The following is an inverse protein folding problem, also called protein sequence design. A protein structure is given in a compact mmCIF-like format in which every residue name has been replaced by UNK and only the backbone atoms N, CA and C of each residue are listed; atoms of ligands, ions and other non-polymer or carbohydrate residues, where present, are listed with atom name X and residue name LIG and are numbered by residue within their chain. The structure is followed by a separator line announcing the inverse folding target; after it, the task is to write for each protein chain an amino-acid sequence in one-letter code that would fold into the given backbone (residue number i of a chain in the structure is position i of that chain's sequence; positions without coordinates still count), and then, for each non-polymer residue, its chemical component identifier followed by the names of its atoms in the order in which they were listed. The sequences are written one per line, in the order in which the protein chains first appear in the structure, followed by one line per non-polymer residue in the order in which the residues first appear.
data_IF_843530910621
#
_entry.id   IF_843530910621
#
_cell.length_a   1.000
_cell.length_b   1.000
_cell.length_c   1.000
_cell.angle_alpha   90.00
_cell.angle_beta   90.00
_cell.angle_gamma   90.00
#
_symmetry.space_group_name_H-M   'P 1'
#
loop_
_entity.id
_entity.type
_entity.pdbx_description
1 polymer ?
#
# COMPACT_ATOMS: atom_id res chain seq x y z
N UNK A 1 21.56 -19.76 -22.18
CA UNK A 1 21.41 -18.05 -22.35
C UNK A 1 20.58 -18.46 -23.41
N UNK A 2 19.59 -17.05 -23.92
CA UNK A 2 19.31 -17.37 -25.34
C UNK A 2 19.69 -17.77 -26.82
N UNK A 3 18.84 -18.21 -27.56
CA UNK A 3 19.85 -19.05 -28.43
C UNK A 3 20.16 -18.57 -29.37
N UNK A 4 20.31 -16.97 -29.36
CA UNK A 4 20.91 -16.11 -30.33
C UNK A 4 22.08 -15.05 -29.96
N UNK A 5 22.59 -15.77 -28.57
CA UNK A 5 23.24 -14.51 -27.95
C UNK A 5 24.65 -15.34 -27.35
N UNK A 6 25.73 -14.56 -27.76
CA UNK A 6 26.66 -15.53 -26.74
C UNK A 6 26.47 -15.18 -24.89
N UNK A 7 27.69 -15.95 -24.20
CA UNK A 7 27.24 -15.92 -23.01
C UNK A 7 27.78 -14.30 -22.60
N UNK A 8 28.34 -13.55 -23.39
CA UNK A 8 29.18 -12.10 -22.50
C UNK A 8 27.66 -11.12 -22.91
N UNK A 9 26.92 -11.63 -23.99
CA UNK A 9 25.49 -10.69 -24.17
C UNK A 9 24.18 -10.76 -23.06
N UNK A 10 24.58 -11.56 -22.19
CA UNK A 10 23.76 -11.70 -21.46
C UNK A 10 23.96 -12.16 -19.96
N UNK A 11 23.31 -11.70 -19.05
CA UNK A 11 23.41 -12.27 -17.61
C UNK A 11 21.97 -12.40 -17.33
N UNK A 12 22.23 -13.84 -16.13
CA UNK A 12 21.05 -14.17 -16.50
C UNK A 12 21.01 -14.21 -14.48
N UNK A 13 19.95 -13.45 -13.92
CA UNK A 13 19.22 -13.15 -12.36
C UNK A 13 18.47 -14.21 -12.72
N UNK A 14 18.45 -15.13 -10.75
CA UNK A 14 17.88 -16.13 -10.33
C UNK A 14 17.00 -15.24 -9.12
N UNK A 15 16.22 -15.42 -9.14
CA UNK A 15 15.38 -15.50 -7.72
C UNK A 15 15.62 -15.82 -6.07
N UNK A 16 15.83 -15.41 -5.27
CA UNK A 16 16.66 -15.92 -4.14
C UNK A 16 15.18 -16.70 -3.28
N UNK A 17 15.66 -18.22 -3.77
CA UNK A 17 14.62 -19.39 -3.29
C UNK A 17 15.33 -19.59 -1.83
N UNK A 18 14.60 -19.76 -1.02
CA UNK A 18 14.39 -20.12 0.41
C UNK A 18 15.51 -21.33 0.01
N UNK A 19 16.33 -22.21 1.17
CA UNK A 19 16.90 -23.57 0.84
C UNK A 19 15.30 -24.73 0.76
N UNK A 20 15.15 -25.31 0.30
CA UNK A 20 14.62 -26.72 -0.29
C UNK A 20 13.29 -26.01 -1.17
N UNK A 21 12.82 -24.47 -1.74
CA UNK A 21 11.96 -24.50 -2.28
C UNK A 21 12.35 -24.47 -3.67
N UNK A 22 11.78 -25.26 -4.35
CA UNK A 22 12.04 -25.34 -6.20
C UNK A 22 10.86 -24.62 -7.23
N UNK A 23 11.29 -24.47 -7.87
CA UNK A 23 10.30 -23.49 -8.63
C UNK A 23 8.88 -24.12 -8.57
N UNK A 24 8.25 -23.47 -8.78
CA UNK A 24 6.93 -24.40 -8.94
C UNK A 24 6.16 -23.26 -10.35
N UNK A 25 5.40 -24.10 -11.12
CA UNK A 25 5.11 -24.27 -12.39
C UNK A 25 3.17 -24.12 -11.88
N UNK A 26 2.83 -24.54 -11.28
CA UNK A 26 1.20 -24.72 -11.15
C UNK A 26 0.62 -23.74 -11.02
N UNK A 27 -0.03 -23.44 -11.97
CA UNK A 27 -0.70 -22.13 -11.83
C UNK A 27 -2.28 -21.97 -10.55
N UNK A 28 -2.45 -23.13 -10.01
CA UNK A 28 -3.37 -22.97 -9.04
C UNK A 28 -2.64 -23.35 -7.72
N UNK A 29 -1.26 -22.83 -7.31
CA UNK A 29 -0.50 -22.30 -6.30
C UNK A 29 -0.62 -21.15 -5.95
N UNK A 30 -1.66 -20.18 -5.44
CA UNK A 30 -1.67 -18.59 -5.29
C UNK A 30 -0.66 -18.89 -4.36
N UNK A 31 1.04 -18.73 -4.62
CA UNK A 31 2.06 -18.13 -3.89
C UNK A 31 1.37 -16.76 -3.81
N UNK A 32 1.52 -16.06 -2.53
CA UNK A 32 0.71 -14.41 -2.07
C UNK A 32 1.97 -13.97 -3.19
N UNK A 33 2.89 -14.47 -3.29
CA UNK A 33 4.30 -13.60 -3.83
C UNK A 33 5.03 -14.46 -5.03
N UNK A 34 4.89 -13.88 -6.22
CA UNK A 34 6.02 -14.44 -7.17
C UNK A 34 7.42 -14.16 -6.56
N UNK A 35 7.82 -15.47 -6.88
CA UNK A 35 9.16 -15.54 -6.42
C UNK A 35 9.86 -14.38 -7.66
N UNK A 36 10.03 -14.43 -8.34
CA UNK A 36 10.49 -12.86 -9.32
C UNK A 36 11.00 -12.33 -9.02
N UNK A 37 9.26 -11.18 -7.82
CA UNK A 37 9.56 -10.39 -7.79
C UNK A 37 10.19 -10.41 -6.29
N UNK A 38 11.42 -11.59 -6.31
CA UNK A 38 12.50 -11.15 -4.78
C UNK A 38 13.92 -10.67 -5.54
N UNK A 39 14.24 -10.54 -7.01
CA UNK A 39 15.13 -9.91 -7.66
C UNK A 39 15.29 -8.34 -7.37
N UNK A 40 15.86 -7.99 -6.72
CA UNK A 40 16.41 -6.59 -6.26
C UNK A 40 16.31 -5.86 -7.23
N UNK A 41 16.13 -4.80 -7.63
CA UNK A 41 16.01 -3.50 -8.47
C UNK A 41 17.02 -3.04 -8.72
N UNK A 42 18.11 -3.15 -8.23
CA UNK A 42 19.54 -3.09 -8.39
C UNK A 42 20.63 -3.63 -8.65
N UNK A 43 20.04 -4.95 -7.94
CA UNK A 43 20.70 -6.15 -8.97
C UNK A 43 20.50 -6.50 -10.60
N UNK A 44 19.36 -6.07 -11.29
CA UNK A 44 18.82 -5.76 -12.43
C UNK A 44 19.36 -4.48 -12.86
N UNK A 45 19.64 -3.38 -12.35
CA UNK A 45 20.15 -2.17 -13.17
C UNK A 45 21.57 -2.44 -13.13
N UNK A 46 22.66 -3.15 -11.76
CA UNK A 46 23.40 -3.62 -11.98
C UNK A 46 24.40 -4.28 -13.30
N UNK A 47 23.21 -5.19 -13.51
CA UNK A 47 23.78 -6.35 -14.74
C UNK A 47 23.18 -5.71 -16.10
N UNK A 48 22.17 -4.71 -16.44
CA UNK A 48 22.11 -3.91 -17.10
C UNK A 48 23.45 -3.02 -17.96
N UNK A 49 23.97 -2.02 -16.87
CA UNK A 49 25.22 -1.52 -16.79
C UNK A 49 26.31 -2.00 -17.18
N UNK A 50 26.88 -3.09 -16.39
CA UNK A 50 27.74 -4.08 -16.36
C UNK A 50 27.38 -4.52 -18.18
N UNK A 51 26.45 -4.96 -18.80
CA UNK A 51 26.45 -5.39 -20.24
C UNK A 51 26.40 -4.13 -21.24
N UNK A 52 26.63 -2.92 -20.40
CA UNK A 52 26.91 -1.78 -21.08
C UNK A 52 27.99 -1.34 -20.80
N UNK A 53 28.70 -1.96 -20.40
CA UNK A 53 30.09 -1.49 -19.40
C UNK A 53 29.94 0.41 -19.33
N UNK A 54 28.96 0.16 -18.55
CA UNK A 54 28.44 1.17 -17.67
C UNK A 54 29.21 0.97 -16.14
N UNK A 55 29.78 2.46 -15.64
CA UNK A 55 29.90 2.26 -14.27
C UNK A 55 28.22 2.43 -13.34
N UNK A 56 28.05 1.43 -12.93
CA UNK A 56 27.29 1.94 -11.66
C UNK A 56 27.25 1.65 -10.23
N UNK A 57 26.62 2.89 -9.23
CA UNK A 57 26.76 2.25 -8.15
C UNK A 57 25.89 2.71 -7.54
N UNK A 58 24.99 2.01 -6.74
CA UNK A 58 23.70 2.33 -5.64
C UNK A 58 23.87 2.24 -4.52
N UNK A 59 23.95 3.13 -3.78
CA UNK A 59 24.38 3.48 -2.60
C UNK A 59 23.10 2.17 -1.46
N UNK A 60 22.15 1.89 -1.27
CA UNK A 60 21.29 1.04 -0.69
C UNK A 60 21.71 -0.68 -1.17
N UNK A 61 20.96 -1.43 0.24
CA UNK A 61 20.64 -2.27 -0.32
C UNK A 61 19.23 -3.24 0.07
N UNK A 62 18.54 -3.46 -0.80
CA UNK A 62 17.13 -3.92 -0.67
C UNK A 62 17.07 -5.12 0.53
N UNK A 63 16.15 -5.01 1.36
CA UNK A 63 16.11 -5.96 2.79
C UNK A 63 14.75 -6.36 2.41
N UNK A 64 13.48 -5.18 2.01
CA UNK A 64 12.47 -5.98 1.91
C UNK A 64 11.63 -5.17 0.73
N UNK A 65 10.50 -5.85 0.13
CA UNK A 65 9.94 -5.20 -0.51
C UNK A 65 8.46 -5.63 -0.69
N UNK A 66 7.57 -4.86 -0.43
CA UNK A 66 5.90 -5.08 -0.14
C UNK A 66 5.39 -5.58 -1.50
N UNK A 67 4.71 -6.44 -1.00
CA UNK A 67 3.77 -6.90 -2.04
C UNK A 67 2.93 -6.11 -2.93
N UNK A 68 2.62 -5.01 -2.92
CA UNK A 68 1.78 -3.57 -3.99
C UNK A 68 3.14 -3.21 -4.23
N UNK A 69 4.75 -2.80 -3.88
CA UNK A 69 5.74 -2.27 -4.27
C UNK A 69 5.50 -1.30 -5.69
N UNK A 70 5.15 -2.79 -6.91
CA UNK A 70 5.20 -2.36 -8.06
C UNK A 70 3.98 -1.71 -8.62
N UNK A 71 2.84 -1.15 -7.52
CA UNK A 71 1.99 -0.65 -7.91
C UNK A 71 2.14 1.10 -7.16
N UNK A 72 1.57 1.98 -8.09
CA UNK A 72 1.62 3.44 -7.57
C UNK A 72 0.09 3.59 -7.29
N UNK A 73 0.39 4.33 -6.17
CA UNK A 73 -0.87 4.34 -4.76
C UNK A 73 -0.92 5.82 -4.43
N UNK A 74 -2.45 7.00 -4.72
CA UNK A 74 -2.13 7.94 -4.43
C UNK A 74 -3.44 7.90 -3.33
N UNK A 75 -3.06 8.40 -1.97
CA UNK A 75 -4.35 8.97 -0.96
C UNK A 75 -4.25 10.15 -0.76
N UNK A 76 -5.43 10.44 -0.49
CA UNK A 76 -5.98 11.78 0.01
C UNK A 76 -6.75 11.79 1.43
N UNK A 77 -6.02 12.95 2.41
CA UNK A 77 -6.75 13.24 3.57
C UNK A 77 -7.69 14.02 3.08
N UNK A 78 -9.10 14.23 3.19
CA UNK A 78 -10.05 14.97 2.91
C UNK A 78 -10.24 16.19 4.19
N UNK A 79 -8.84 17.17 4.10
CA UNK A 79 -9.07 18.48 4.49
C UNK A 79 -8.79 19.56 3.57
N UNK A 80 -8.92 19.15 2.59
CA UNK A 80 -8.85 20.10 1.21
C UNK A 80 -9.48 19.24 0.27
N UNK A 81 -9.84 20.42 -0.93
CA UNK A 81 -9.80 19.69 -2.50
C UNK A 81 -8.92 19.87 -3.23
N UNK A 82 -8.49 18.46 -3.96
CA UNK A 82 -7.63 18.41 -4.41
C UNK A 82 -7.80 18.15 -6.46
N UNK A 83 -7.15 19.11 -6.90
CA UNK A 83 -6.94 18.86 -8.66
C UNK A 83 -5.98 17.88 -8.95
N UNK A 84 -7.37 16.20 -9.02
CA UNK A 84 -6.68 14.99 -9.87
C UNK A 84 -6.83 14.47 -11.13
N UNK A 85 -6.84 15.74 -11.79
CA UNK A 85 -6.83 15.64 -13.79
C UNK A 85 -5.51 14.51 -14.39
N UNK A 86 -4.73 14.63 -13.49
CA UNK A 86 -3.40 13.63 -13.66
C UNK A 86 -3.76 12.08 -13.14
N UNK A 87 -4.90 12.16 -12.37
CA UNK A 87 -5.04 10.87 -12.01
C UNK A 87 -6.09 10.32 -12.80
N UNK A 88 -6.89 10.31 -14.15
CA UNK A 88 -7.96 9.75 -15.02
C UNK A 88 -7.22 8.71 -15.11
N UNK A 89 -8.37 7.84 -15.13
CA UNK A 89 -8.22 5.94 -14.86
C UNK A 89 -8.11 5.41 -14.28
N UNK A 90 -7.31 6.05 -12.88
CA UNK A 90 -7.06 5.35 -11.56
C UNK A 90 -7.58 5.69 -10.54
N UNK A 91 -7.46 5.17 -9.32
CA UNK A 91 -8.41 4.98 -8.27
C UNK A 91 -7.39 5.96 -7.07
N UNK A 92 -8.22 7.13 -6.65
CA UNK A 92 -7.96 7.72 -5.51
C UNK A 92 -8.67 7.37 -3.90
N UNK A 93 -7.82 7.38 -2.85
CA UNK A 93 -8.05 6.37 -2.06
C UNK A 93 -8.15 7.50 -1.12
N UNK A 94 -9.35 8.02 -0.42
CA UNK A 94 -10.07 8.74 0.73
C UNK A 94 -9.99 8.54 1.88
N UNK A 95 -9.07 9.24 2.49
CA UNK A 95 -8.78 8.65 3.99
C UNK A 95 -9.44 9.02 5.09
N UNK A 96 -10.53 9.14 5.38
CA UNK A 96 -11.57 9.22 6.21
C UNK A 96 -11.34 8.89 7.67
N UNK A 97 -10.59 7.98 7.70
CA UNK A 97 -10.08 7.61 9.09
C UNK A 97 -8.48 7.80 9.51
N UNK A 98 -8.23 9.04 8.61
CA UNK A 98 -7.13 9.88 8.90
C UNK A 98 -7.99 11.12 9.26
N UNK A 99 -9.00 11.61 8.92
CA UNK A 99 -9.45 12.91 9.24
C UNK A 99 -11.01 12.75 8.93
N UNK A 100 -11.99 12.83 9.41
CA UNK A 100 -13.06 12.88 9.04
C UNK A 100 -13.82 13.57 9.09
N UNK A 101 -13.86 14.15 7.90
CA UNK A 101 -14.87 15.40 7.02
C UNK A 101 -15.91 15.28 5.77
N UNK A 102 -17.33 14.76 6.08
CA UNK A 102 -18.16 14.66 5.68
C UNK A 102 -18.27 15.69 4.14
N UNK A 103 -17.95 17.03 4.52
CA UNK A 103 -18.16 18.25 3.42
C UNK A 103 -17.31 18.41 2.66
N UNK A 104 -15.50 18.14 2.81
CA UNK A 104 -14.63 18.16 2.48
C UNK A 104 -14.79 16.85 0.94
N UNK A 105 -15.43 15.40 1.90
CA UNK A 105 -15.34 14.36 0.90
C UNK A 105 -16.64 14.86 -0.39
N UNK A 106 -17.66 15.11 0.40
CA UNK A 106 -18.94 15.52 -0.45
C UNK A 106 -18.35 16.09 -1.72
N UNK A 107 -17.56 17.76 -1.32
CA UNK A 107 -16.87 18.27 -2.91
C UNK A 107 -15.80 17.28 -3.82
N UNK A 108 -15.16 16.48 -2.66
CA UNK A 108 -14.06 15.84 -3.27
C UNK A 108 -14.72 14.91 -4.64
N UNK A 109 -15.23 14.44 -3.79
CA UNK A 109 -16.73 13.23 -5.19
C UNK A 109 -17.24 14.03 -6.01
N UNK A 110 -17.15 15.42 -5.76
CA UNK A 110 -18.06 16.27 -6.97
C UNK A 110 -17.69 16.58 -8.02
N UNK A 111 -15.49 16.56 -7.79
CA UNK A 111 -14.93 17.25 -8.55
C UNK A 111 -14.74 16.01 -9.92
N UNK A 112 -15.01 16.45 -11.49
CA UNK A 112 -14.89 16.10 -12.26
C UNK A 112 -13.43 15.88 -12.93
N UNK A 113 -12.38 14.30 -12.48
CA UNK A 113 -11.51 13.83 -12.63
C UNK A 113 -11.36 13.01 -13.94
N UNK A 114 -11.84 12.13 -14.11
CA UNK A 114 -12.29 10.71 -14.76
C UNK A 114 -11.10 9.86 -13.61
N UNK A 115 -11.37 10.22 -12.25
CA UNK A 115 -11.06 8.97 -11.37
C UNK A 115 -12.14 8.43 -10.94
N UNK A 116 -11.89 6.90 -10.34
CA UNK A 116 -12.78 6.94 -9.53
C UNK A 116 -12.03 6.94 -7.68
N UNK A 117 -13.41 6.39 -6.74
CA UNK A 117 -12.58 6.82 -5.61
C UNK A 117 -12.85 5.24 -4.79
N UNK A 118 -11.55 4.80 -3.89
CA UNK A 118 -11.99 4.41 -2.73
C UNK A 118 -12.37 5.09 -1.60
N UNK A 119 -12.66 4.64 -0.27
CA UNK A 119 -12.87 5.33 0.74
C UNK A 119 -12.65 4.33 2.13
N UNK A 120 -11.60 4.79 2.89
CA UNK A 120 -11.40 4.12 4.22
C UNK A 120 -12.08 4.87 5.22
N UNK A 121 -12.50 4.27 5.76
CA UNK A 121 -13.31 4.99 7.37
C UNK A 121 -13.59 4.23 8.29
N UNK A 122 -13.19 4.86 9.68
CA UNK A 122 -13.22 4.29 10.54
C UNK A 122 -14.90 4.24 11.42
N UNK A 123 -15.76 5.01 11.35
CA UNK A 123 -16.69 5.99 11.03
C UNK A 123 -17.52 5.75 9.89
N UNK A 124 -19.21 5.72 10.77
CA UNK A 124 -20.04 5.95 9.43
C UNK A 124 -20.32 7.48 8.74
N UNK A 125 -20.27 7.45 7.88
CA UNK A 125 -20.39 8.19 6.88
C UNK A 125 -22.09 8.38 6.57
N UNK A 126 -22.42 9.86 6.38
CA UNK A 126 -23.86 10.19 5.87
C UNK A 126 -24.31 9.37 4.28
N UNK A 127 -24.84 8.50 4.41
CA UNK A 127 -25.43 7.38 3.36
C UNK A 127 -26.02 8.31 2.22
N UNK A 128 -26.61 9.73 2.60
CA UNK A 128 -26.81 10.40 1.41
C UNK A 128 -25.42 10.56 0.44
N UNK A 129 -24.65 11.27 1.24
CA UNK A 129 -23.58 11.57 0.70
C UNK A 129 -22.58 10.21 -0.63
N UNK A 130 -22.91 9.13 -0.11
CA UNK A 130 -22.75 7.92 -0.82
C UNK A 130 -23.17 7.59 -1.51
N UNK A 131 -24.84 7.88 -1.52
CA UNK A 131 -26.00 7.38 -2.90
C UNK A 131 -25.40 8.37 -3.84
N UNK A 132 -25.31 9.32 -3.24
CA UNK A 132 -25.21 10.71 -4.56
C UNK A 132 -24.16 10.32 -5.62
N UNK A 133 -22.55 9.99 -4.90
CA UNK A 133 -21.40 9.38 -5.16
C UNK A 133 -21.40 7.99 -5.82
N UNK A 134 -22.48 7.32 -5.71
CA UNK A 134 -22.09 5.65 -6.08
C UNK A 134 -21.16 5.28 -7.47
N UNK A 135 -22.15 6.03 -7.96
CA UNK A 135 -20.99 5.38 -9.62
C UNK A 135 -19.69 5.87 -9.58
N UNK A 136 -19.09 6.73 -8.58
CA UNK A 136 -17.51 7.21 -8.90
C UNK A 136 -16.73 6.32 -7.61
N UNK A 137 -18.00 6.28 -6.17
CA UNK A 137 -17.29 5.07 -5.19
C UNK A 137 -16.80 3.61 -5.91
N UNK A 138 -15.78 3.25 -6.44
CA UNK A 138 -15.13 1.97 -6.68
C UNK A 138 -15.28 0.54 -5.29
N UNK A 139 -14.69 1.45 -4.44
CA UNK A 139 -14.99 0.31 -2.63
C UNK A 139 -14.88 1.05 -1.54
N UNK A 140 -16.05 1.09 -0.57
CA UNK A 140 -15.66 1.44 0.78
C UNK A 140 -14.98 0.37 1.65
N UNK A 141 -13.67 0.89 2.23
CA UNK A 141 -13.11 -0.12 2.98
C UNK A 141 -13.54 0.76 4.94
N UNK A 142 -14.84 -0.09 5.44
CA UNK A 142 -14.85 0.30 6.71
C UNK A 142 -14.07 -0.74 7.91
N UNK A 143 -13.36 0.30 8.52
CA UNK A 143 -12.01 -0.69 9.37
C UNK A 143 -12.76 -0.39 10.68
N UNK A 144 -13.31 -1.64 11.42
CA UNK A 144 -14.30 -1.26 12.47
C UNK A 144 -13.43 -1.23 13.63
N UNK A 145 -13.86 -0.96 14.81
CA UNK A 145 -13.16 -0.86 15.65
C UNK A 145 -14.01 -1.28 16.60
N UNK A 146 -14.03 -0.86 18.50
CA UNK A 146 -14.70 -0.99 19.46
C UNK A 146 -15.74 -0.05 18.92
N UNK A 147 -16.18 1.08 18.42
CA UNK A 147 -17.21 1.56 17.98
C UNK A 147 -17.91 1.34 16.52
N UNK A 148 -17.58 -0.05 16.30
CA UNK A 148 -18.19 -0.50 14.98
C UNK A 148 -19.47 -0.22 14.46
N UNK A 149 -20.65 0.00 13.82
CA UNK A 149 -22.19 0.48 14.00
C UNK A 149 -22.65 -0.68 12.39
N UNK A 150 -23.10 -1.60 13.23
CA UNK A 150 -23.98 -2.68 12.18
C UNK A 150 -24.87 -1.73 11.18
N UNK A 151 -25.64 -0.74 11.97
CA UNK A 151 -26.61 0.19 10.89
C UNK A 151 -25.82 0.57 9.85
N UNK A 152 -24.55 1.06 10.37
CA UNK A 152 -24.43 1.76 9.02
C UNK A 152 -23.66 0.52 8.02
N UNK A 153 -23.51 -0.46 8.26
CA UNK A 153 -23.50 -1.47 7.39
C UNK A 153 -24.62 -2.01 6.90
N UNK A 154 -25.50 -2.16 7.27
CA UNK A 154 -26.83 -2.84 6.56
C UNK A 154 -27.59 -1.19 5.96
N UNK A 155 -27.00 -0.09 6.00
CA UNK A 155 -27.58 0.87 5.02
C UNK A 155 -26.58 1.20 4.19
N UNK A 156 -25.81 0.81 3.86
CA UNK A 156 -24.26 0.41 3.34
C UNK A 156 -24.21 -0.15 1.80
N UNK A 157 -24.70 -1.65 2.13
CA UNK A 157 -24.99 -3.01 1.89
C UNK A 157 -26.51 -1.94 1.04
N UNK A 158 -27.67 -1.47 1.05
CA UNK A 158 -28.61 -0.99 0.44
C UNK A 158 -28.31 0.41 -0.80
N UNK A 159 -27.28 0.73 -0.47
CA UNK A 159 -26.69 1.70 -1.18
C UNK A 159 -26.37 0.73 -2.84
N UNK A 160 -26.02 -0.64 -2.38
CA UNK A 160 -25.41 -1.29 -3.71
C UNK A 160 -23.73 -0.47 -4.11
N UNK A 161 -22.87 0.06 -2.88
CA UNK A 161 -21.59 0.21 -3.00
C UNK A 161 -21.16 -1.03 -2.74
N UNK A 162 -20.05 -1.45 -3.28
CA UNK A 162 -19.37 -2.42 -3.06
C UNK A 162 -18.46 -2.20 -1.53
N UNK A 163 -18.23 -3.06 -0.98
CA UNK A 163 -17.29 -2.80 0.39
C UNK A 163 -17.08 -4.07 1.27
N UNK A 164 -15.73 -3.68 1.77
CA UNK A 164 -14.69 -4.61 2.26
C UNK A 164 -15.10 -4.08 3.99
N UNK A 165 -15.42 -4.78 4.91
CA UNK A 165 -15.27 -4.84 6.14
C UNK A 165 -13.35 -5.57 6.55
N UNK A 166 -12.95 -4.51 7.05
CA UNK A 166 -11.47 -4.84 7.65
C UNK A 166 -11.21 -4.45 9.31
N UNK A 167 -10.60 -5.33 10.00
CA UNK A 167 -10.24 -4.59 11.51
C UNK A 167 -8.92 -4.20 11.28
N UNK A 168 -7.88 -3.78 13.04
CA UNK A 168 -6.68 -3.93 13.57
C UNK A 168 -7.07 -4.68 14.76
N UNK A 169 -7.70 -5.04 15.25
CA UNK A 169 -8.50 -5.50 16.32
C UNK A 169 -7.93 -7.17 15.93
N UNK A 170 -7.55 -7.48 17.32
CA UNK A 170 -7.36 -8.97 17.39
C UNK A 170 -8.74 -9.97 17.14
N UNK A 171 -8.44 -11.38 16.88
CA UNK A 171 -9.09 -12.60 16.44
C UNK A 171 -10.04 -12.76 17.60
N UNK A 172 -10.19 -12.39 18.76
CA UNK A 172 -11.15 -12.54 19.98
C UNK A 172 -12.18 -11.25 19.44
N UNK A 173 -12.15 -10.23 19.34
CA UNK A 173 -12.86 -9.25 18.65
C UNK A 173 -13.75 -9.68 17.60
N UNK A 174 -12.90 -9.82 16.37
CA UNK A 174 -14.16 -10.61 15.16
C UNK A 174 -14.71 -11.69 15.65
N UNK A 175 -14.26 -12.82 16.68
CA UNK A 175 -15.34 -13.60 16.66
C UNK A 175 -16.37 -12.87 17.80
N UNK A 176 -16.13 -12.42 18.55
CA UNK A 176 -17.24 -11.52 19.48
C UNK A 176 -18.50 -10.58 18.43
N UNK A 177 -17.95 -9.94 17.29
CA UNK A 177 -19.03 -9.55 16.46
C UNK A 177 -19.23 -10.72 15.05
N UNK A 178 -18.62 -11.60 15.24
CA UNK A 178 -18.91 -12.27 13.93
C UNK A 178 -20.22 -12.59 13.54
N UNK A 179 -21.21 -13.41 14.35
CA UNK A 179 -23.04 -13.18 14.42
C UNK A 179 -23.73 -12.20 13.74
N UNK A 180 -23.42 -11.11 14.26
CA UNK A 180 -23.94 -9.68 14.24
C UNK A 180 -23.65 -9.25 12.66
N UNK A 181 -22.17 -9.51 12.27
CA UNK A 181 -21.71 -9.11 10.69
C UNK A 181 -22.10 -10.40 9.57
N UNK A 182 -22.57 -11.78 9.78
CA UNK A 182 -22.28 -12.91 9.21
C UNK A 182 -23.02 -12.43 7.38
N UNK A 183 -23.98 -12.05 7.48
CA UNK A 183 -25.12 -11.66 6.61
C UNK A 183 -24.47 -10.56 6.04
N UNK A 184 -23.58 -9.75 6.38
CA UNK A 184 -22.90 -8.29 5.76
C UNK A 184 -21.60 -8.54 5.14
N UNK A 185 -20.70 -9.75 5.52
CA UNK A 185 -19.62 -10.02 4.58
C UNK A 185 -18.64 -10.68 5.83
N UNK A 186 -17.11 -10.86 5.31
CA UNK A 186 -16.51 -11.59 6.41
C UNK A 186 -15.69 -10.19 6.87
N UNK A 187 -14.73 -10.06 8.02
CA UNK A 187 -14.25 -9.27 9.02
C UNK A 187 -13.04 -9.69 8.30
N UNK A 188 -12.21 -8.80 7.47
CA UNK A 188 -10.35 -8.82 7.33
C UNK A 188 -9.80 -8.70 8.54
N UNK A 189 -9.02 -9.44 9.50
CA UNK A 189 -8.01 -9.04 10.42
C UNK A 189 -6.87 -8.41 9.17
N UNK A 190 -6.20 -6.62 9.32
CA UNK A 190 -4.97 -6.53 8.70
C UNK A 190 -4.07 -6.22 9.98
N UNK A 191 -2.87 -7.03 9.83
CA UNK A 191 -1.85 -6.67 10.65
C UNK A 191 -0.94 -5.85 9.87
N UNK A 192 -0.18 -5.41 10.89
CA UNK A 192 1.27 -4.67 10.29
C UNK A 192 2.18 -5.79 9.86
N UNK A 193 3.38 -5.39 9.15
CA UNK A 193 4.62 -5.69 9.20
C UNK A 193 4.61 -6.43 10.08
N UNK A 194 5.48 -8.28 10.65
CA UNK A 194 6.09 -8.50 11.50
C UNK A 194 7.55 -8.71 11.30
N UNK A 195 8.66 -7.77 11.39
CA UNK A 195 9.94 -8.07 11.26
C UNK A 195 10.67 -8.82 11.67
N UNK A 196 10.25 -9.77 12.78
CA UNK A 196 10.99 -10.98 13.22
C UNK A 196 10.29 -11.95 12.10
N UNK A 197 9.36 -12.18 11.39
CA UNK A 197 9.16 -12.90 10.42
C UNK A 197 9.68 -12.83 8.97
N UNK A 198 10.28 -11.45 8.89
CA UNK A 198 11.45 -11.55 7.73
C UNK A 198 13.12 -11.67 8.05
N UNK A 199 13.71 -12.85 7.24
CA UNK A 199 15.09 -13.26 7.35
C UNK A 199 15.79 -12.20 7.48
N UNK A 200 15.60 -11.21 6.30
CA UNK A 200 16.73 -9.86 6.21
C UNK A 200 16.49 -8.41 7.45
N UNK A 201 15.16 -8.85 7.83
CA UNK A 201 14.73 -7.61 8.99
C UNK A 201 15.39 -8.02 10.79
N UNK A 202 14.83 -9.21 10.59
CA UNK A 202 15.23 -9.79 12.35
C UNK A 202 16.10 -9.59 13.01
N UNK A 203 17.36 -9.11 12.46
CA UNK A 203 18.55 -8.67 13.06
C UNK A 203 19.01 -6.82 13.08
N UNK A 204 18.19 -6.18 12.71
CA UNK A 204 18.20 -5.15 11.58
C UNK A 204 17.55 -4.11 12.74
N UNK A 205 18.55 -2.75 13.16
CA UNK A 205 17.67 -1.76 13.95
C UNK A 205 16.93 -1.03 12.79
N UNK A 206 15.29 -0.77 12.65
CA UNK A 206 14.37 -0.47 11.77
C UNK A 206 14.66 1.14 12.11
N UNK A 207 14.86 1.58 13.27
CA UNK A 207 15.17 2.89 13.16
C UNK A 207 16.42 3.62 12.09
N UNK A 208 17.46 2.97 12.20
CA UNK A 208 18.76 3.38 11.23
C UNK A 208 18.42 2.98 9.75
N UNK A 209 16.75 2.32 9.97
CA UNK A 209 16.92 2.35 8.38
C UNK A 209 16.03 3.16 7.18
N UNK A 210 16.25 2.80 5.78
CA UNK A 210 15.56 3.52 5.32
C UNK A 210 14.91 3.08 4.12
N UNK A 211 13.88 3.69 3.94
CA UNK A 211 12.91 3.04 2.80
C UNK A 211 12.31 4.15 1.36
N UNK A 212 12.07 3.59 0.08
CA UNK A 212 11.09 4.34 -0.95
C UNK A 212 10.17 3.82 -1.31
N UNK A 213 8.93 4.67 -1.28
CA UNK A 213 7.70 4.35 -1.52
C UNK A 213 7.02 4.64 -2.81
N UNK A 214 6.23 3.67 -3.26
CA UNK A 214 5.22 4.01 -4.09
C UNK A 214 3.33 4.50 -3.89
N UNK A 215 3.46 4.63 -2.71
CA UNK A 215 2.58 5.20 -2.30
C UNK A 215 3.04 6.50 -1.50
N UNK A 216 1.88 7.59 -1.76
CA UNK A 216 2.59 8.96 -1.38
C UNK A 216 0.43 9.47 -0.97
N UNK A 217 0.82 10.25 0.14
CA UNK A 217 -0.57 10.92 1.18
C UNK A 217 -0.51 12.07 0.79
N UNK A 218 -1.65 12.80 0.22
CA UNK A 218 -1.71 14.01 -0.20
C UNK A 218 -2.57 14.23 1.25
N UNK A 219 -2.23 15.21 1.96
CA UNK A 219 -2.86 16.90 2.88
C UNK A 219 -2.35 17.71 3.16
N UNK A 220 -3.52 18.43 2.99
CA UNK A 220 -3.59 20.04 3.02
C UNK A 220 -2.37 20.48 2.48
N UNK A 221 -2.51 19.97 0.54
CA UNK A 221 -1.67 20.56 -0.45
C UNK A 221 0.09 20.23 -0.28
N UNK A 222 0.00 19.31 0.89
CA UNK A 222 1.72 18.90 1.16
C UNK A 222 1.43 17.16 0.86
N UNK A 223 2.52 16.90 0.69
CA UNK A 223 3.05 15.24 0.03
C UNK A 223 3.50 14.66 1.37
N UNK A 224 3.42 13.50 1.71
CA UNK A 224 3.71 12.23 2.58
C UNK A 224 3.90 11.17 2.30
N UNK A 225 5.24 10.29 2.14
CA UNK A 225 5.20 8.76 1.75
C UNK A 225 4.68 7.93 2.58
N UNK A 226 4.57 8.31 3.61
CA UNK A 226 3.29 7.10 4.37
C UNK A 226 2.58 7.92 5.68
N UNK A 227 2.03 6.95 6.33
CA UNK A 227 0.97 8.06 7.57
C UNK A 227 2.24 7.99 8.28
N UNK A 228 3.73 7.72 8.66
CA UNK A 228 4.15 7.89 9.88
C UNK A 228 4.95 8.93 9.65
N UNK A 229 5.26 9.68 8.34
CA UNK A 229 5.25 11.01 8.15
C UNK A 229 4.29 12.50 8.12
N UNK A 230 3.34 11.61 8.03
CA UNK A 230 1.61 12.49 8.26
C UNK A 230 1.72 12.84 9.89
N UNK A 231 2.00 11.72 11.19
CA UNK A 231 1.90 12.05 12.35
C UNK A 231 3.23 12.90 12.70
N UNK A 232 4.75 12.91 12.15
CA UNK A 232 5.85 13.65 12.78
C UNK A 232 5.10 14.94 11.88
N UNK A 233 4.71 15.22 11.10
CA UNK A 233 4.05 16.51 10.26
C UNK A 233 5.39 16.71 9.14
N UNK A 234 6.12 15.81 8.58
CA UNK A 234 7.48 15.93 6.96
C UNK A 234 6.77 15.77 6.49
N UNK A 235 6.82 16.99 5.69
CA UNK A 235 5.99 16.83 4.06
C UNK A 235 7.17 16.30 3.06
N UNK A 236 7.22 16.01 2.12
CA UNK A 236 8.13 16.27 0.76
C UNK A 236 7.93 17.14 -0.19
N UNK A 237 8.62 17.49 -1.00
CA UNK A 237 8.40 18.44 -1.86
C UNK A 237 7.33 18.01 -3.04
N UNK A 238 7.77 16.87 -3.51
CA UNK A 238 6.90 16.07 -4.64
C UNK A 238 6.72 14.26 -4.33
N UNK A 239 6.02 14.13 -5.35
CA UNK A 239 5.68 12.72 -5.35
C UNK A 239 6.75 11.88 -6.26
N UNK A 240 7.88 11.55 -5.51
CA UNK A 240 9.09 10.69 -6.29
C UNK A 240 9.71 9.40 -5.45
N UNK A 241 8.85 8.59 -6.69
CA UNK A 241 9.12 7.02 -6.13
C UNK A 241 10.64 6.69 -6.06
N UNK A 242 12.11 7.25 -6.48
CA UNK A 242 13.21 7.23 -6.98
C UNK A 242 14.17 7.36 -5.49
N UNK A 243 13.13 8.44 -4.55
CA UNK A 243 13.71 8.68 -3.20
C UNK A 243 13.90 8.01 -2.03
N UNK A 244 14.73 7.66 -1.40
CA UNK A 244 14.77 7.13 0.21
C UNK A 244 14.65 7.79 0.93
N UNK A 245 13.71 7.88 2.01
CA UNK A 245 13.33 8.17 3.01
C UNK A 245 13.75 7.64 4.01
N UNK A 246 14.32 8.32 5.43
CA UNK A 246 14.36 7.86 7.06
C UNK A 246 13.05 7.40 7.41
N UNK A 247 13.13 5.96 7.92
CA UNK A 247 12.33 5.31 8.66
C UNK A 247 11.87 6.24 9.62
N UNK A 248 10.53 7.03 10.06
CA UNK A 248 9.98 8.03 11.05
C UNK A 248 9.06 6.89 11.61
N UNK A 249 8.84 7.10 13.04
CA UNK A 249 7.78 6.55 13.83
C UNK A 249 7.31 5.16 13.41
N UNK A 250 8.49 4.13 13.64
CA UNK A 250 8.35 2.48 13.41
C UNK A 250 6.84 2.09 13.46
N UNK A 251 6.20 2.40 14.47
CA UNK A 251 5.28 1.29 14.97
C UNK A 251 4.12 2.01 13.70
N UNK A 252 3.94 2.95 13.49
CA UNK A 252 3.02 3.79 12.49
C UNK A 252 3.55 3.44 11.27
N UNK A 253 4.93 3.09 10.72
CA UNK A 253 5.39 2.29 9.72
C UNK A 253 5.37 1.03 9.16
N UNK A 254 5.04 -0.24 10.10
CA UNK A 254 4.91 -1.35 10.14
C UNK A 254 3.35 -1.68 9.82
N UNK A 255 2.95 -0.55 9.34
CA UNK A 255 1.11 -0.62 9.00
C UNK A 255 0.99 -0.63 7.83
N UNK A 256 2.13 0.33 6.87
CA UNK A 256 2.25 0.83 5.60
C UNK A 256 3.46 0.06 4.51
N UNK A 257 3.71 -0.93 4.94
CA UNK A 257 4.49 -1.49 4.32
C UNK A 257 4.56 -1.85 3.12
N UNK A 258 3.30 -2.36 2.55
CA UNK A 258 2.68 -3.34 1.20
C UNK A 258 2.98 -2.46 0.31
N UNK A 259 3.22 -1.08 0.03
CA UNK A 259 3.55 -0.39 -0.68
C UNK A 259 5.12 0.08 -1.29
N UNK A 260 6.17 -0.31 -0.11
CA UNK A 260 7.46 0.22 0.25
C UNK A 260 8.29 -0.70 0.31
N UNK A 261 9.73 -0.19 -0.18
CA UNK A 261 10.52 -1.37 -0.51
C UNK A 261 11.91 -0.53 0.81
N UNK A 262 11.98 -1.38 2.10
CA UNK A 262 12.99 -1.23 3.32
C UNK A 262 14.22 -1.30 2.66
N UNK A 263 15.36 -0.67 2.59
CA UNK A 263 16.86 -0.44 2.06
C UNK A 263 17.57 -0.52 3.62
N UNK A 264 18.76 -0.82 3.36
CA UNK A 264 20.00 -0.48 4.47
C UNK A 264 20.83 0.56 3.30
N UNK A 265 21.74 1.26 3.94
CA UNK A 265 22.83 2.26 3.47
C UNK A 265 24.08 1.32 3.36
N UNK A 266 24.37 1.15 2.18
CA UNK A 266 26.03 0.57 2.07
C UNK A 266 26.94 1.17 3.09
N UNK A 267 28.04 0.51 3.57
CA UNK A 267 29.06 0.70 4.44
C UNK A 267 30.56 1.10 3.90
#
# INVERSE_FOLDING_TARGET
GPYWSSSEDSISLTPHFKEGMLPTYTPSQKLNKKVINTINPEDIAGSVCKLLDLEFEYPFESLYIGDCYKEALVEHVPNCTINVQGFSGQTLYERMDLNHDEECLDKQLSVDCGCNFSIITEKPINVRILKKHKKKIKTLFYRMDKGHSIKFVKDLLKTGIKYILTTRESQSFVDSIKLDYMDYGIVHIYEPLDPSEIDSLKNEDLESLYFSSNKFIISDQKFYPNTSYIKKGISVPSIDTTMVYPIEDVQSFLWDTDYVRIVKKKS
#
